data_IF_256195062352
#
_entry.id   IF_256195062352
#
_cell.length_a   1.000
_cell.length_b   1.000
_cell.length_c   1.000
_cell.angle_alpha   90.00
_cell.angle_beta   90.00
_cell.angle_gamma   90.00
#
_symmetry.space_group_name_H-M   'P 1'
#
loop_
_entity.id
_entity.type
_entity.pdbx_description
1 polymer ?
#
# COMPACT_ATOMS: atom_id res chain seq x y z
N UNK A 1 -98.85 -28.72 -58.26
CA UNK A 1 -98.71 -27.66 -57.47
C UNK A 1 -97.47 -28.07 -56.15
N UNK A 2 -96.14 -28.39 -55.85
CA UNK A 2 -95.60 -29.13 -54.92
C UNK A 2 -94.36 -27.96 -54.12
N UNK A 3 -94.85 -27.91 -52.59
CA UNK A 3 -93.94 -27.57 -51.88
C UNK A 3 -92.58 -27.12 -52.04
N UNK A 4 -91.28 -25.80 -51.50
CA UNK A 4 -90.85 -27.08 -50.19
C UNK A 4 -90.93 -26.01 -49.18
N UNK A 5 -90.46 -27.14 -47.97
CA UNK A 5 -89.85 -26.44 -46.37
C UNK A 5 -88.41 -26.12 -46.99
N UNK A 6 -88.16 -24.78 -46.14
CA UNK A 6 -86.64 -24.22 -45.88
C UNK A 6 -86.55 -23.84 -44.42
N UNK A 7 -86.68 -25.09 -43.12
CA UNK A 7 -86.18 -24.64 -42.08
C UNK A 7 -84.40 -23.83 -41.90
N UNK A 8 -84.50 -23.10 -41.59
CA UNK A 8 -83.13 -22.71 -41.17
C UNK A 8 -83.30 -21.95 -39.55
N UNK A 9 -83.38 -22.77 -38.79
CA UNK A 9 -82.44 -22.50 -37.49
C UNK A 9 -80.96 -21.38 -37.55
N UNK A 10 -80.64 -20.58 -37.19
CA UNK A 10 -79.33 -20.71 -36.87
C UNK A 10 -79.09 -19.25 -36.25
N UNK A 11 -78.56 -19.83 -34.77
CA UNK A 11 -78.27 -19.26 -33.60
C UNK A 11 -78.21 -17.60 -33.80
N UNK A 12 -78.39 -17.51 -32.23
CA UNK A 12 -78.25 -15.84 -31.56
C UNK A 12 -76.36 -16.21 -31.26
N UNK A 13 -75.42 -15.45 -31.43
CA UNK A 13 -73.97 -15.28 -30.97
C UNK A 13 -73.72 -13.67 -31.25
N UNK A 14 -74.35 -13.31 -30.40
CA UNK A 14 -73.24 -12.21 -29.27
C UNK A 14 -72.20 -12.52 -28.73
N UNK A 15 -71.18 -12.39 -28.69
CA UNK A 15 -70.01 -11.98 -27.85
C UNK A 15 -68.76 -11.82 -28.86
N UNK A 16 -67.80 -10.82 -28.38
CA UNK A 16 -67.35 -9.28 -28.26
C UNK A 16 -66.38 -8.83 -29.42
N UNK A 17 -66.71 -7.34 -29.31
CA UNK A 17 -65.24 -6.75 -30.37
C UNK A 17 -63.96 -7.22 -29.23
N UNK A 18 -63.33 -8.20 -30.32
CA UNK A 18 -61.44 -8.17 -29.39
C UNK A 18 -61.10 -7.15 -29.44
N UNK A 19 -61.36 -6.49 -28.37
CA UNK A 19 -59.70 -5.44 -28.46
C UNK A 19 -58.89 -5.95 -28.46
N UNK A 20 -58.05 -5.74 -29.15
CA UNK A 20 -56.52 -6.43 -29.33
C UNK A 20 -55.98 -4.62 -28.88
N UNK A 21 -55.98 -5.04 -27.37
CA UNK A 21 -55.04 -4.36 -26.40
C UNK A 21 -53.75 -4.67 -26.76
N UNK A 22 -53.08 -3.76 -27.42
CA UNK A 22 -51.50 -3.58 -27.61
C UNK A 22 -51.45 -3.41 -26.00
N UNK A 23 -50.32 -4.84 -26.09
CA UNK A 23 -49.79 -4.49 -24.85
C UNK A 23 -48.51 -3.89 -24.98
N UNK A 24 -48.26 -2.53 -24.90
CA UNK A 24 -47.31 -1.33 -24.87
C UNK A 24 -46.22 -2.14 -23.71
N UNK A 25 -45.65 -3.00 -24.04
CA UNK A 25 -44.28 -3.50 -23.35
C UNK A 25 -43.48 -1.75 -22.97
N UNK A 26 -43.92 -1.38 -21.49
CA UNK A 26 -43.40 -0.25 -21.22
C UNK A 26 -42.27 -1.11 -21.33
N UNK A 27 -40.76 -0.96 -21.88
CA UNK A 27 -39.45 -1.02 -21.88
C UNK A 27 -39.36 -0.23 -20.43
N UNK A 28 -39.11 -0.53 -19.44
CA UNK A 28 -38.96 0.48 -18.10
C UNK A 28 -37.62 0.69 -18.96
N UNK A 29 -37.11 1.84 -19.31
CA UNK A 29 -36.45 2.46 -19.50
C UNK A 29 -35.81 2.99 -17.89
N UNK A 30 -35.24 1.87 -17.24
CA UNK A 30 -35.06 2.33 -15.60
C UNK A 30 -33.69 3.20 -15.26
N UNK A 31 -33.28 4.88 -15.95
CA UNK A 31 -32.47 5.45 -15.83
C UNK A 31 -32.00 5.79 -14.94
N UNK A 32 -30.60 6.08 -14.30
CA UNK A 32 -29.98 6.12 -12.78
C UNK A 32 -30.65 7.66 -12.82
N UNK A 33 -31.18 8.10 -11.38
CA UNK A 33 -31.66 9.42 -11.51
C UNK A 33 -30.64 10.35 -10.67
N UNK A 34 -30.71 11.19 -11.44
CA UNK A 34 -29.59 12.77 -10.78
C UNK A 34 -29.29 12.58 -8.83
N UNK A 35 -30.46 12.14 -8.23
CA UNK A 35 -30.86 12.15 -6.69
C UNK A 35 -29.69 10.95 -6.68
N UNK A 36 -29.99 9.60 -7.09
CA UNK A 36 -29.44 8.93 -6.68
C UNK A 36 -27.75 8.73 -6.66
N UNK A 37 -27.61 9.32 -8.17
CA UNK A 37 -26.37 9.48 -8.21
C UNK A 37 -25.76 10.54 -7.06
N UNK A 38 -26.16 11.46 -6.54
CA UNK A 38 -25.70 12.35 -5.48
C UNK A 38 -25.66 11.94 -4.08
N UNK A 39 -26.20 10.96 -3.86
CA UNK A 39 -26.73 9.88 -2.78
C UNK A 39 -25.41 9.25 -3.16
N UNK A 40 -25.14 8.48 -4.00
CA UNK A 40 -24.09 7.43 -3.98
C UNK A 40 -22.53 8.06 -3.99
N UNK A 41 -22.61 9.35 -4.13
CA UNK A 41 -21.28 10.31 -4.79
C UNK A 41 -20.98 10.26 -2.86
N UNK A 42 -21.97 11.22 -2.16
CA UNK A 42 -21.71 11.49 -1.14
C UNK A 42 -21.02 10.10 0.04
N UNK A 43 -21.96 9.01 -0.25
CA UNK A 43 -21.02 7.91 0.88
C UNK A 43 -19.80 7.67 -0.12
N UNK A 44 -19.55 7.29 -0.95
CA UNK A 44 -18.31 7.41 -1.59
C UNK A 44 -17.65 8.12 -1.02
N UNK A 45 -17.91 9.49 -1.08
CA UNK A 45 -16.91 10.35 -0.48
C UNK A 45 -16.47 10.29 0.94
N UNK A 46 -17.38 10.13 1.90
CA UNK A 46 -17.49 9.77 3.26
C UNK A 46 -16.40 8.37 3.55
N UNK A 47 -16.64 7.28 2.41
CA UNK A 47 -15.90 5.94 2.98
C UNK A 47 -14.60 6.57 2.67
N UNK A 48 -14.22 7.01 1.53
CA UNK A 48 -12.99 7.66 0.66
C UNK A 48 -11.88 8.28 1.82
N UNK A 49 -12.70 9.05 2.39
CA UNK A 49 -12.06 10.03 3.73
C UNK A 49 -11.57 9.25 4.83
N UNK A 50 -12.12 7.92 4.97
CA UNK A 50 -11.18 7.04 5.78
C UNK A 50 -10.42 6.29 5.63
N UNK A 51 -10.62 5.80 4.34
CA UNK A 51 -10.21 4.60 3.88
C UNK A 51 -8.80 4.83 3.10
N UNK A 52 -8.91 5.49 2.47
CA UNK A 52 -7.69 6.46 1.47
C UNK A 52 -6.12 6.53 3.09
N UNK A 53 -6.52 7.25 3.92
CA UNK A 53 -5.61 7.82 4.89
C UNK A 53 -4.76 6.08 5.55
N UNK A 54 -6.26 5.48 5.88
CA UNK A 54 -5.72 3.98 6.49
C UNK A 54 -4.90 3.17 5.56
N UNK A 55 -5.28 2.78 3.88
CA UNK A 55 -4.87 2.29 3.11
C UNK A 55 -3.32 3.07 2.89
N UNK A 56 -3.06 4.08 2.70
CA UNK A 56 -1.16 4.45 2.73
C UNK A 56 -0.65 4.24 4.00
N UNK A 57 -1.10 4.09 4.98
CA UNK A 57 -0.46 3.73 6.18
C UNK A 57 -0.17 2.00 6.62
N UNK A 58 -0.84 1.68 5.38
CA UNK A 58 -0.94 0.20 6.19
C UNK A 58 0.24 -0.37 4.46
N UNK A 59 0.15 0.53 3.22
CA UNK A 59 1.48 0.45 2.44
C UNK A 59 2.71 0.80 2.51
N UNK A 60 2.54 1.76 3.91
CA UNK A 60 3.97 2.64 4.31
C UNK A 60 4.48 1.52 5.34
N UNK A 61 3.47 0.67 6.21
CA UNK A 61 4.27 -0.47 6.86
C UNK A 61 4.95 -1.56 6.37
N UNK A 62 4.31 -1.43 5.09
CA UNK A 62 4.64 -2.94 3.98
C UNK A 62 6.39 -2.51 3.83
N UNK A 63 6.32 -1.05 3.30
CA UNK A 63 7.62 -0.70 3.24
C UNK A 63 8.64 -0.60 3.83
N UNK A 64 8.05 0.00 5.09
CA UNK A 64 9.31 -0.05 6.09
C UNK A 64 9.72 -1.41 6.69
N UNK A 65 8.94 -2.70 6.26
CA UNK A 65 9.27 -3.86 6.71
C UNK A 65 10.60 -4.24 6.11
N UNK A 66 10.84 -4.07 4.56
CA UNK A 66 11.67 -4.21 3.68
C UNK A 66 13.28 -3.53 4.17
N UNK A 67 13.21 -2.30 5.08
CA UNK A 67 13.92 -1.77 5.60
C UNK A 67 14.53 -1.96 6.83
N UNK A 68 13.62 -3.24 7.49
CA UNK A 68 13.87 -3.19 9.15
C UNK A 68 14.94 -5.12 9.14
N UNK A 69 14.18 -5.86 8.06
CA UNK A 69 14.85 -6.90 7.76
C UNK A 69 15.61 -6.58 7.08
N UNK A 70 16.41 -5.66 6.31
CA UNK A 70 17.65 -5.62 5.75
C UNK A 70 18.23 -5.48 6.56
N UNK A 71 18.02 -4.45 7.44
CA UNK A 71 19.70 -3.59 8.41
C UNK A 71 19.80 -5.04 9.48
N UNK A 72 18.98 -5.72 9.87
CA UNK A 72 18.74 -7.04 10.88
C UNK A 72 19.85 -8.12 10.16
N UNK A 73 20.02 -8.53 8.46
CA UNK A 73 20.53 -9.31 8.21
C UNK A 73 22.06 -8.62 7.84
N UNK A 74 22.00 -7.58 7.69
CA UNK A 74 23.41 -6.43 7.17
C UNK A 74 24.08 -6.48 8.73
N UNK A 75 23.61 -6.36 10.11
CA UNK A 75 23.46 -6.12 11.54
C UNK A 75 24.25 -7.80 11.50
N UNK A 76 24.03 -8.97 11.32
CA UNK A 76 24.59 -10.14 11.03
C UNK A 76 25.62 -10.66 10.67
N UNK A 77 25.72 -10.09 8.96
CA UNK A 77 26.71 -9.89 8.22
C UNK A 77 28.29 -9.35 8.91
N UNK A 78 27.79 -7.60 9.52
CA UNK A 78 28.96 -7.21 10.22
C UNK A 78 29.15 -7.79 11.43
N UNK A 79 28.47 -8.45 11.99
CA UNK A 79 29.00 -9.34 13.55
C UNK A 79 29.86 -10.21 12.80
N UNK A 80 29.54 -11.08 11.76
CA UNK A 80 30.16 -12.35 11.29
C UNK A 80 31.73 -11.39 10.86
N UNK A 81 31.35 -10.79 10.21
CA UNK A 81 32.88 -10.24 9.64
C UNK A 81 33.90 -9.85 10.84
N UNK A 82 33.03 -9.13 11.83
CA UNK A 82 34.02 -8.84 12.76
C UNK A 82 34.46 -9.83 13.77
N UNK A 83 33.82 -11.29 13.85
CA UNK A 83 34.66 -12.59 14.65
C UNK A 83 35.73 -13.05 13.48
N UNK A 84 35.95 -12.76 12.42
CA UNK A 84 36.87 -13.40 11.23
C UNK A 84 37.75 -11.80 11.26
N UNK A 85 37.98 -10.83 11.81
CA UNK A 85 38.61 -9.82 11.44
C UNK A 85 38.91 -9.34 12.76
N UNK A 86 38.25 -9.40 13.35
CA UNK A 86 38.55 -8.49 14.75
C UNK A 86 37.83 -6.77 14.46
N UNK A 87 37.75 -6.36 13.41
CA UNK A 87 37.50 -4.99 12.93
C UNK A 87 36.32 -4.84 12.19
N UNK A 88 35.64 -4.09 11.89
CA UNK A 88 34.40 -3.51 11.05
C UNK A 88 35.08 -2.90 10.05
N UNK A 89 36.32 -2.25 9.64
CA UNK A 89 36.90 -1.82 8.29
C UNK A 89 37.54 -2.93 7.34
N UNK A 90 37.69 -2.57 6.49
CA UNK A 90 38.87 -3.39 5.96
C UNK A 90 39.94 -2.85 5.95
N UNK A 91 41.10 -3.73 6.05
CA UNK A 91 42.59 -3.24 6.45
C UNK A 91 42.83 -2.61 5.92
N UNK A 92 43.62 -1.20 5.88
CA UNK A 92 44.35 -0.10 5.34
C UNK A 92 43.55 0.64 4.54
N UNK A 93 41.97 0.92 4.79
CA UNK A 93 41.12 1.74 4.05
C UNK A 93 39.91 2.00 5.63
N UNK A 94 39.87 3.30 5.45
CA UNK A 94 38.28 3.14 6.38
C UNK A 94 36.76 3.10 6.75
N UNK A 95 36.98 1.83 5.79
CA UNK A 95 35.32 1.73 4.63
C UNK A 95 34.83 0.14 5.66
N UNK A 96 33.55 0.54 5.49
CA UNK A 96 32.87 -0.84 6.90
C UNK A 96 32.84 -1.59 5.51
N UNK A 97 33.69 -2.77 6.05
CA UNK A 97 33.34 -3.81 5.37
C UNK A 97 32.47 -4.74 6.24
N UNK A 98 31.26 -5.31 5.42
CA UNK A 98 31.21 -5.51 4.28
C UNK A 98 30.11 -4.53 3.54
N UNK A 99 29.95 -3.49 4.05
CA UNK A 99 28.93 -2.22 3.22
C UNK A 99 29.70 -1.62 2.25
N UNK A 100 30.37 -1.67 1.64
CA UNK A 100 31.21 -1.90 0.35
C UNK A 100 30.60 -1.87 -1.11
N UNK A 101 30.55 -1.36 -2.50
CA UNK A 101 30.61 -2.06 -3.22
C UNK A 101 31.78 -2.42 -3.97
N UNK A 102 31.50 -3.92 -4.08
CA UNK A 102 32.47 -4.79 -4.64
C UNK A 102 32.95 -5.57 -3.35
N UNK A 103 32.09 -5.71 -2.05
CA UNK A 103 32.91 -6.27 -0.82
C UNK A 103 32.79 -7.46 -0.96
N UNK A 104 32.60 -9.11 -0.76
CA UNK A 104 32.41 -10.07 -0.58
C UNK A 104 30.46 -10.58 -0.50
N UNK A 105 30.23 -9.38 0.78
CA UNK A 105 28.76 -9.19 0.73
C UNK A 105 27.92 -8.23 0.41
N UNK A 106 27.57 -8.08 -0.85
CA UNK A 106 27.28 -7.11 -1.59
C UNK A 106 25.66 -6.80 -0.36
N UNK A 107 25.84 -4.91 -0.66
CA UNK A 107 24.80 -4.49 0.32
C UNK A 107 23.44 -5.01 -0.85
N UNK A 108 22.19 -5.47 -0.42
CA UNK A 108 21.00 -5.69 -0.71
C UNK A 108 20.35 -4.58 -1.91
N UNK A 109 19.71 -4.25 -3.30
CA UNK A 109 19.46 -3.34 -3.49
C UNK A 109 17.94 -3.45 -3.44
N UNK A 110 17.68 -2.46 -2.81
CA UNK A 110 16.21 -2.45 -2.14
C UNK A 110 14.80 -1.53 -3.04
N UNK A 111 13.59 -2.23 -2.94
CA UNK A 111 12.68 -0.62 -4.05
C UNK A 111 12.53 0.11 -3.21
N UNK A 112 12.23 0.60 -1.99
CA UNK A 112 11.54 1.68 -1.18
C UNK A 112 13.33 2.27 -0.11
N UNK A 113 13.99 1.47 -0.09
CA UNK A 113 15.20 2.39 0.16
C UNK A 113 16.52 1.89 -0.10
N UNK A 114 17.61 2.92 0.04
CA UNK A 114 18.97 2.94 0.04
C UNK A 114 19.64 2.30 1.23
N UNK A 115 20.55 1.18 1.46
CA UNK A 115 21.38 1.15 2.59
C UNK A 115 22.80 1.92 2.24
N UNK A 116 23.31 2.21 3.19
CA UNK A 116 24.42 3.22 3.20
C UNK A 116 25.13 2.79 4.57
N UNK A 117 26.20 3.00 4.77
CA UNK A 117 26.88 2.82 5.78
C UNK A 117 28.03 3.86 6.21
N UNK A 118 27.80 4.92 6.35
CA UNK A 118 29.07 6.22 7.00
C UNK A 118 29.98 5.89 7.69
N UNK A 119 31.45 5.67 6.93
CA UNK A 119 32.72 5.25 7.66
C UNK A 119 32.55 6.26 9.21
N UNK A 120 32.93 5.42 9.83
CA UNK A 120 33.96 5.72 11.51
C UNK A 120 34.87 5.62 11.85
N UNK A 121 34.89 6.71 12.60
CA UNK A 121 36.50 7.33 13.13
C UNK A 121 37.00 5.70 13.94
N UNK A 122 38.77 5.59 13.92
CA UNK A 122 39.22 4.81 14.38
C UNK A 122 38.83 4.68 15.89
N UNK A 123 39.09 3.76 16.77
CA UNK A 123 39.09 2.69 16.33
C UNK A 123 38.24 1.81 16.04
N UNK A 124 37.84 1.07 14.89
CA UNK A 124 36.83 0.46 13.72
C UNK A 124 36.28 -0.96 14.28
N UNK A 125 35.80 -0.54 15.44
CA UNK A 125 35.39 -1.24 16.67
C UNK A 125 33.84 -1.10 16.44
N UNK A 126 33.36 0.49 16.12
CA UNK A 126 31.80 0.59 16.00
C UNK A 126 31.39 0.84 14.02
N UNK A 127 30.18 1.08 14.31
CA UNK A 127 29.60 1.00 13.17
C UNK A 127 28.27 1.15 12.82
N UNK A 128 27.88 2.22 11.51
CA UNK A 128 25.90 2.62 12.06
C UNK A 128 25.84 2.22 10.19
N UNK A 129 24.42 1.28 10.19
CA UNK A 129 23.99 1.31 9.14
C UNK A 129 22.91 1.88 9.12
N UNK A 130 22.74 2.65 7.69
CA UNK A 130 21.80 3.42 7.59
C UNK A 130 20.64 3.12 6.27
N UNK A 131 19.56 2.78 6.47
CA UNK A 131 18.47 2.71 5.78
C UNK A 131 17.98 3.76 4.95
N UNK A 132 18.22 4.65 4.20
CA UNK A 132 17.49 5.99 3.64
C UNK A 132 16.43 5.62 2.96
N UNK A 133 14.92 5.86 2.99
CA UNK A 133 13.80 5.62 2.51
C UNK A 133 13.81 6.76 1.34
N UNK A 134 13.99 6.31 -0.52
CA UNK A 134 13.82 6.31 -1.50
C UNK A 134 12.67 7.07 -1.91
N UNK A 135 11.37 6.31 -1.71
CA UNK A 135 10.04 6.08 -2.12
C UNK A 135 8.84 7.27 -1.85
N UNK A 136 8.78 8.22 -2.55
CA UNK A 136 8.12 9.37 -2.66
C UNK A 136 7.34 9.50 -1.68
N UNK A 137 6.42 8.20 -1.15
CA UNK A 137 5.37 8.42 -0.17
C UNK A 137 6.04 8.32 1.67
N UNK A 138 7.45 8.31 1.82
CA UNK A 138 7.78 7.57 2.58
C UNK A 138 9.44 8.16 3.00
N UNK A 139 9.57 9.57 1.59
CA UNK A 139 11.03 9.66 1.71
C UNK A 139 10.60 11.02 2.96
N UNK A 140 12.40 11.41 3.65
CA UNK A 140 12.78 11.73 4.65
C UNK A 140 12.15 10.56 5.95
N UNK A 141 12.20 9.78 5.83
CA UNK A 141 12.62 8.52 6.76
C UNK A 141 13.70 7.64 6.94
N UNK A 142 14.54 7.61 7.78
CA UNK A 142 15.84 7.00 7.88
C UNK A 142 15.75 6.29 9.31
N UNK A 143 15.80 5.02 8.75
CA UNK A 143 16.46 3.65 10.08
C UNK A 143 17.67 3.54 10.23
N UNK A 144 18.15 3.29 11.33
CA UNK A 144 19.95 3.39 11.77
C UNK A 144 20.09 2.21 12.72
N UNK A 145 20.44 0.80 12.53
CA UNK A 145 21.21 0.25 13.70
C UNK A 145 22.86 -0.33 13.70
N UNK A 146 23.53 0.38 15.19
CA UNK A 146 24.95 0.49 15.27
C UNK A 146 25.03 -1.45 15.95
N UNK A 147 26.41 -1.04 16.30
CA UNK A 147 27.12 -2.73 16.97
C UNK A 147 26.51 -3.00 17.96
N UNK A 148 26.25 -1.84 19.06
CA UNK A 148 25.37 -1.95 20.48
C UNK A 148 23.80 -2.41 20.37
N UNK A 149 23.34 -2.54 18.71
CA UNK A 149 21.91 -2.83 18.56
C UNK A 149 21.14 -1.71 18.99
N UNK A 150 21.81 -0.52 18.95
CA UNK A 150 20.96 0.57 19.10
C UNK A 150 20.13 0.82 18.01
N UNK A 151 18.73 0.83 18.03
CA UNK A 151 17.90 1.48 16.60
C UNK A 151 17.60 2.78 16.84
N UNK A 152 17.75 3.14 15.80
CA UNK A 152 17.03 4.71 15.94
C UNK A 152 15.97 5.07 14.59
N UNK A 153 15.22 6.05 14.98
CA UNK A 153 14.32 6.71 13.67
C UNK A 153 14.49 7.98 13.43
N UNK A 154 15.35 8.56 12.49
CA UNK A 154 15.08 10.05 11.89
C UNK A 154 14.09 10.18 10.95
N UNK A 155 13.32 11.44 10.75
CA UNK A 155 12.47 11.83 9.96
C UNK A 155 12.73 13.34 10.19
N UNK A 156 12.74 13.64 8.81
CA UNK A 156 13.14 14.87 8.20
C UNK A 156 12.02 15.70 8.09
N UNK A 157 12.61 17.12 8.59
CA UNK A 157 11.30 18.26 8.95
C UNK A 157 10.69 18.42 7.55
N UNK A 158 9.74 18.90 6.96
CA UNK A 158 8.44 19.06 6.07
C UNK A 158 8.55 17.95 5.09
N UNK A 159 9.08 16.36 5.75
CA UNK A 159 8.95 15.70 4.88
C UNK A 159 7.73 14.83 4.44
N UNK A 160 7.10 14.15 3.15
CA UNK A 160 5.65 13.24 3.09
C UNK A 160 5.86 12.28 4.81
N UNK A 161 6.49 11.82 4.80
CA UNK A 161 6.30 10.78 5.98
C UNK A 161 5.84 11.46 7.84
N UNK A 162 6.75 12.76 7.84
CA UNK A 162 6.20 13.83 9.12
C UNK A 162 4.90 13.95 9.20
N UNK A 163 4.19 14.48 7.79
CA UNK A 163 3.26 15.20 7.45
C UNK A 163 2.37 13.59 7.41
N UNK A 164 2.94 12.58 7.25
CA UNK A 164 2.17 11.25 7.58
C UNK A 164 1.59 10.93 9.12
N UNK A 165 2.41 11.64 9.94
CA UNK A 165 2.24 11.48 11.63
C UNK A 165 3.27 10.40 11.99
N UNK A 166 4.60 10.21 10.95
CA UNK A 166 5.96 9.30 11.44
C UNK A 166 6.35 10.50 12.90
N UNK A 167 7.48 9.89 14.00
CA UNK A 167 7.85 11.12 14.43
C UNK A 167 9.49 10.66 14.78
N UNK A 168 10.10 10.95 14.74
CA UNK A 168 11.87 10.98 15.28
C UNK A 168 11.60 9.95 16.64
N UNK A 169 13.05 8.33 16.84
CA UNK A 169 12.74 8.09 17.86
C UNK A 169 14.18 7.82 17.96
N UNK A 170 14.93 7.49 19.00
CA UNK A 170 16.46 8.01 19.34
C UNK A 170 16.56 6.34 19.54
N UNK A 171 15.82 5.57 20.08
CA UNK A 171 15.83 4.28 20.69
C UNK A 171 14.89 3.10 20.03
N UNK A 172 14.49 3.49 18.88
CA UNK A 172 13.63 2.54 18.22
C UNK A 172 13.32 2.75 16.72
N UNK A 173 13.15 1.57 16.23
CA UNK A 173 12.64 1.77 14.80
C UNK A 173 11.03 2.18 14.71
N UNK A 174 10.71 2.96 14.15
CA UNK A 174 9.04 3.80 14.10
C UNK A 174 8.49 2.94 13.14
N UNK A 175 7.72 1.88 13.67
CA UNK A 175 6.71 1.47 12.45
C UNK A 175 5.16 1.72 12.28
N UNK A 176 5.11 2.61 13.94
CA UNK A 176 3.53 3.41 13.64
C UNK A 176 3.68 4.39 13.88
N UNK A 177 2.61 5.35 14.05
CA UNK A 177 2.66 6.71 14.05
C UNK A 177 2.44 7.44 15.37
N UNK A 178 3.21 8.57 15.63
CA UNK A 178 3.81 9.56 16.42
C UNK A 178 4.80 8.70 17.49
N UNK A 179 5.70 8.11 16.52
CA UNK A 179 7.00 7.89 17.14
C UNK A 179 7.17 5.96 17.51
N UNK A 180 6.29 5.87 17.45
CA UNK A 180 6.13 4.21 18.03
C UNK A 180 7.09 3.03 17.76
N UNK A 181 7.21 1.89 18.75
CA UNK A 181 7.56 0.69 18.00
C UNK A 181 6.21 -0.14 18.67
#
# INVERSE_FOLDING_TARGET
>A
MKSPSGSHARERELIPLKFRRKCRTYADFGGFTLIELMVAVAIIAVLAAIAIPNYSDYVRRGKIQEATSTLLAMRTKMEQYFQDNRSYTTPGAPVLAPCTVGSSVPVPTLRYFTITCPATATPATTYTIQADATDASITGLRFTINESNVRATTVTGGSPIEQAGYANNPNCWTIRKGGQC
#
